data_IF_125362870854
#
_entry.id   IF_125362870854
#
_cell.length_a   1.000
_cell.length_b   1.000
_cell.length_c   1.000
_cell.angle_alpha   90.00
_cell.angle_beta   90.00
_cell.angle_gamma   90.00
#
_symmetry.space_group_name_H-M   'P 1'
#
loop_
_entity.id
_entity.type
_entity.pdbx_description
1 polymer ?
#
# COMPACT_ATOMS: atom_id res chain seq x y z
N UNK A 1 -0.91 -31.67 -2.56
CA UNK A 1 -1.59 -30.02 -3.07
C UNK A 1 -0.66 -28.82 -1.80
N UNK A 2 0.46 -28.53 -2.49
CA UNK A 2 1.21 -27.94 -1.27
C UNK A 2 0.66 -26.09 -1.33
N UNK A 3 0.04 -26.43 -0.20
CA UNK A 3 -0.29 -24.77 0.28
C UNK A 3 1.37 -23.92 0.16
N UNK A 4 1.08 -22.50 -1.11
CA UNK A 4 2.27 -21.88 -0.71
C UNK A 4 2.80 -21.25 0.59
N UNK A 5 3.64 -21.23 0.97
CA UNK A 5 4.14 -21.42 2.29
C UNK A 5 4.68 -19.65 3.11
N UNK A 6 3.31 -19.18 2.81
CA UNK A 6 2.70 -17.67 3.18
C UNK A 6 3.15 -17.85 4.96
N UNK A 7 4.30 -17.83 5.40
CA UNK A 7 4.65 -17.15 6.72
C UNK A 7 4.06 -16.09 7.14
N UNK A 8 3.01 -15.71 7.39
CA UNK A 8 2.69 -14.65 8.34
C UNK A 8 2.61 -15.39 9.71
N UNK A 9 3.08 -14.03 10.35
CA UNK A 9 3.23 -13.69 11.55
C UNK A 9 2.17 -13.19 11.81
N UNK A 10 1.05 -13.76 12.39
CA UNK A 10 -0.30 -12.83 12.98
C UNK A 10 -0.07 -11.47 13.62
N UNK A 11 0.68 -11.53 14.52
CA UNK A 11 0.93 -10.24 15.60
C UNK A 11 1.37 -9.34 14.61
N UNK A 12 2.36 -9.35 12.79
CA UNK A 12 2.76 -8.56 12.78
C UNK A 12 1.69 -7.76 11.17
N UNK A 13 0.83 -8.54 11.67
CA UNK A 13 -0.29 -7.94 9.76
C UNK A 13 -1.35 -6.93 10.25
N UNK A 14 -0.61 -5.59 9.49
CA UNK A 14 -1.40 -4.12 9.48
C UNK A 14 -2.75 -4.10 9.00
N UNK A 15 -2.74 -4.80 8.13
CA UNK A 15 -4.16 -4.98 7.31
C UNK A 15 -3.89 -6.37 6.17
N UNK A 16 -5.49 -6.64 5.56
CA UNK A 16 -5.05 -7.82 4.70
C UNK A 16 -6.11 -8.08 4.04
N UNK A 17 -6.47 -8.11 3.21
CA UNK A 17 -7.37 -8.09 1.74
C UNK A 17 -7.64 -8.75 1.01
N UNK A 18 -8.68 -9.44 0.64
CA UNK A 18 -9.02 -10.09 -0.89
C UNK A 18 -9.32 -8.63 -2.20
N UNK A 19 -8.37 -8.59 -2.58
CA UNK A 19 -8.45 -7.80 -4.28
C UNK A 19 -8.53 -8.88 -5.50
N UNK A 20 -9.65 -8.67 -6.18
CA UNK A 20 -9.46 -8.97 -7.49
C UNK A 20 -9.28 -10.90 -7.76
N UNK A 21 -9.84 -11.38 -6.61
CA UNK A 21 -9.35 -13.06 -6.08
C UNK A 21 -8.11 -13.37 -5.52
N UNK A 22 -6.86 -12.05 -5.57
CA UNK A 22 -5.70 -12.46 -4.66
C UNK A 22 -5.77 -11.78 -3.36
N UNK A 23 -5.16 -12.53 -2.36
CA UNK A 23 -4.87 -11.57 -0.77
C UNK A 23 -3.77 -10.76 -1.51
N UNK A 24 -3.99 -9.79 -0.35
CA UNK A 24 -2.80 -8.46 -0.44
C UNK A 24 -2.95 -8.51 0.94
N UNK A 25 -1.52 -7.72 1.35
CA UNK A 25 -1.27 -7.84 2.66
C UNK A 25 -0.01 -6.93 2.72
N UNK A 26 -0.46 -5.86 4.15
CA UNK A 26 0.47 -5.18 4.80
C UNK A 26 0.91 -5.50 5.38
N UNK A 27 2.23 -5.64 5.88
CA UNK A 27 2.62 -6.22 7.43
C UNK A 27 3.58 -4.86 7.94
N UNK A 28 4.04 -4.69 9.37
CA UNK A 28 4.70 -3.95 10.09
C UNK A 28 5.98 -4.19 9.10
N UNK A 29 6.41 -4.85 8.65
CA UNK A 29 7.80 -4.86 7.99
C UNK A 29 8.85 -4.27 9.26
N UNK A 30 9.82 -3.59 8.44
CA UNK A 30 10.87 -2.82 8.84
C UNK A 30 11.44 -1.17 7.81
N UNK A 31 12.96 -1.45 8.28
CA UNK A 31 13.05 0.10 7.11
C UNK A 31 13.09 -0.04 6.11
N UNK A 32 12.91 -1.36 5.59
CA UNK A 32 13.60 -1.27 4.22
C UNK A 32 11.82 -1.92 3.48
N UNK A 33 10.98 -2.61 3.90
CA UNK A 33 9.56 -2.79 3.55
C UNK A 33 8.73 -3.02 4.37
N UNK A 34 7.43 -2.32 3.84
CA UNK A 34 6.49 -2.63 4.54
C UNK A 34 6.13 -1.35 5.33
N UNK A 35 4.79 -1.69 6.69
CA UNK A 35 4.37 -0.23 7.25
C UNK A 35 5.68 0.40 7.62
N UNK A 36 6.10 0.23 8.43
CA UNK A 36 7.49 0.99 9.43
C UNK A 36 8.70 1.56 7.74
N UNK A 37 8.65 1.28 6.86
CA UNK A 37 9.58 1.68 5.53
C UNK A 37 8.40 2.82 5.29
N UNK A 38 6.96 2.77 5.39
CA UNK A 38 6.41 3.83 3.95
C UNK A 38 6.47 5.05 5.62
N UNK A 39 6.25 4.57 6.63
CA UNK A 39 6.35 5.77 7.66
C UNK A 39 7.42 6.33 7.83
N UNK A 40 8.45 5.45 8.00
CA UNK A 40 9.88 6.07 8.48
C UNK A 40 10.07 7.00 6.73
N UNK A 41 10.06 6.48 5.38
CA UNK A 41 10.71 7.54 4.41
C UNK A 41 9.38 8.54 3.95
N UNK A 42 7.93 8.04 4.35
CA UNK A 42 7.25 9.19 3.35
C UNK A 42 5.89 9.20 4.52
N UNK A 43 5.90 9.45 5.54
CA UNK A 43 4.73 10.21 6.24
C UNK A 43 4.57 11.39 6.44
N UNK A 44 5.76 11.83 6.16
CA UNK A 44 5.50 13.20 5.95
C UNK A 44 5.19 13.69 4.56
N UNK A 45 5.24 13.22 3.26
CA UNK A 45 4.63 13.20 2.13
C UNK A 45 3.48 12.65 2.24
N UNK A 46 2.62 11.70 2.91
CA UNK A 46 1.33 11.90 3.42
C UNK A 46 0.79 12.54 3.95
N UNK A 47 1.50 12.99 5.11
CA UNK A 47 0.91 14.35 5.90
C UNK A 47 0.46 15.45 4.95
N UNK A 48 1.32 16.07 4.19
CA UNK A 48 1.62 17.18 3.40
C UNK A 48 0.15 16.89 2.10
N UNK A 49 -0.06 15.64 2.10
CA UNK A 49 -1.27 15.63 1.34
C UNK A 49 -2.58 15.24 2.11
N UNK A 50 -2.58 15.64 3.30
CA UNK A 50 -3.29 15.30 3.99
C UNK A 50 -3.96 14.12 4.51
N UNK A 51 -2.81 13.35 4.52
CA UNK A 51 -3.40 11.83 5.34
C UNK A 51 -2.36 11.73 6.61
N UNK A 52 -3.14 11.08 7.66
CA UNK A 52 -2.85 10.53 8.47
C UNK A 52 -1.75 9.40 8.42
N UNK A 53 -0.95 8.86 9.26
CA UNK A 53 -0.07 7.65 9.14
C UNK A 53 -1.29 6.71 9.66
N UNK A 54 -2.03 6.69 10.23
CA UNK A 54 -3.01 5.62 10.84
C UNK A 54 -4.09 5.62 9.65
N UNK A 55 -4.21 7.00 8.45
CA UNK A 55 -5.24 6.13 7.30
C UNK A 55 -4.42 5.36 6.06
N UNK A 56 -3.20 5.47 6.28
CA UNK A 56 -2.73 5.17 5.37
C UNK A 56 -2.87 3.71 4.55
N UNK A 57 -2.77 3.11 6.06
CA UNK A 57 -3.10 1.30 5.24
C UNK A 57 -4.60 1.39 4.80
N UNK A 58 -5.97 2.22 5.20
CA UNK A 58 -7.09 1.99 4.30
C UNK A 58 -6.89 3.08 3.00
N UNK A 59 -5.81 4.12 2.94
CA UNK A 59 -5.47 4.92 1.25
C UNK A 59 -5.21 3.96 0.55
N UNK A 60 -4.40 2.67 0.63
CA UNK A 60 -3.11 1.86 -0.24
C UNK A 60 -4.30 0.71 -0.23
N UNK A 61 -5.36 0.08 0.48
CA UNK A 61 -6.49 -0.90 0.33
C UNK A 61 -7.20 -0.04 -0.84
N UNK A 62 -8.04 0.82 -0.30
CA UNK A 62 -8.93 1.53 -1.85
C UNK A 62 -8.35 2.33 -3.18
N UNK A 63 -6.60 2.20 -2.62
CA UNK A 63 -6.20 2.17 -4.17
C UNK A 63 -6.21 1.16 -4.86
N UNK A 64 -5.42 0.18 -4.24
CA UNK A 64 -5.51 -0.93 -5.36
C UNK A 64 -6.87 -1.83 -5.41
N UNK A 65 -7.87 -1.21 -4.67
CA UNK A 65 -9.82 -1.95 -4.90
C UNK A 65 -10.31 -1.29 -5.79
N UNK A 66 -10.12 -0.44 -6.02
CA UNK A 66 -10.74 1.01 -6.93
C UNK A 66 -10.36 1.79 -7.29
N UNK A 67 -8.73 1.94 -7.08
CA UNK A 67 -8.16 3.00 -7.61
C UNK A 67 -7.70 2.38 -9.45
N UNK A 68 -7.53 3.60 -10.18
CA UNK A 68 -7.65 3.59 -11.59
C UNK A 68 -6.22 3.63 -11.65
N UNK A 69 -5.01 2.93 -12.15
CA UNK A 69 -3.58 2.75 -12.32
C UNK A 69 -3.47 3.91 -13.89
N UNK A 70 -2.79 4.72 -13.14
CA UNK A 70 -2.23 6.01 -14.54
C UNK A 70 -1.04 6.25 -14.85
N UNK A 71 -0.24 5.81 -14.64
CA UNK A 71 0.82 5.45 -14.89
C UNK A 71 2.14 4.75 -14.07
N UNK A 72 3.47 5.03 -13.86
CA UNK A 72 4.43 4.57 -13.65
C UNK A 72 5.51 5.39 -12.80
N UNK A 73 6.07 5.17 -11.74
CA UNK A 73 7.03 5.70 -10.73
C UNK A 73 8.36 4.78 -11.22
N UNK A 74 9.39 4.60 -11.93
CA UNK A 74 10.01 3.68 -12.04
C UNK A 74 9.65 2.35 -12.19
N UNK A 75 9.23 1.42 -11.17
CA UNK A 75 8.59 0.21 -12.31
C UNK A 75 7.40 -0.16 -11.00
N UNK A 76 7.30 0.98 -10.41
CA UNK A 76 6.48 1.12 -9.53
C UNK A 76 4.71 1.24 -10.06
N UNK A 77 3.48 1.00 -9.61
CA UNK A 77 2.51 1.29 -10.64
C UNK A 77 2.11 2.54 -9.42
N UNK A 78 1.26 3.44 -10.27
CA UNK A 78 0.96 4.80 -9.72
C UNK A 78 -0.89 4.45 -9.51
N UNK A 79 -1.44 4.37 -8.37
CA UNK A 79 -2.93 4.75 -8.84
C UNK A 79 -3.87 6.06 -8.19
N UNK A 80 -4.33 6.27 -8.91
CA UNK A 80 -5.26 7.23 -8.74
C UNK A 80 -6.77 6.75 -7.93
N UNK A 81 -7.05 7.52 -7.13
CA UNK A 81 -8.19 7.47 -6.41
C UNK A 81 -8.97 8.47 -5.30
N UNK A 82 -10.23 8.12 -5.42
CA UNK A 82 -10.96 9.51 -4.54
C UNK A 82 -10.99 8.58 -2.74
N UNK A 83 -10.61 9.39 -2.12
CA UNK A 83 -9.97 8.61 -0.96
C UNK A 83 -11.00 10.44 -0.24
N UNK A 84 -11.80 9.97 0.34
CA UNK A 84 -12.51 11.03 1.69
C UNK A 84 -12.72 12.83 0.93
N UNK A 85 -13.19 12.51 -0.74
CA UNK A 85 -13.43 13.18 -1.56
C UNK A 85 -12.34 13.87 -2.08
N UNK A 86 -11.26 13.52 -1.86
CA UNK A 86 -9.98 14.01 -2.06
C UNK A 86 -9.41 13.49 -3.39
N UNK A 87 -9.07 13.68 -4.63
CA UNK A 87 -8.51 12.82 -5.49
C UNK A 87 -6.78 12.98 -5.33
N UNK A 88 -6.41 11.62 -4.88
CA UNK A 88 -5.08 11.12 -4.47
C UNK A 88 -4.18 10.51 -5.74
N UNK A 89 -3.17 10.51 -5.55
CA UNK A 89 -2.52 9.76 -6.58
C UNK A 89 -0.72 9.01 -5.27
N UNK A 90 -1.27 7.44 -5.42
CA UNK A 90 -0.14 6.66 -4.76
C UNK A 90 0.57 5.87 -5.42
N UNK A 91 1.86 5.97 -5.62
CA UNK A 91 2.82 4.98 -5.86
C UNK A 91 2.58 3.69 -4.96
N UNK A 92 2.46 2.51 -5.71
CA UNK A 92 2.22 1.03 -4.84
C UNK A 92 3.09 0.35 -5.00
N UNK A 93 4.14 -0.74 -4.55
CA UNK A 93 4.96 -2.20 -5.04
C UNK A 93 4.11 -2.69 -4.31
N UNK A 94 3.20 -3.69 -4.78
CA UNK A 94 3.07 -5.47 -4.05
C UNK A 94 3.93 -6.18 -4.95
N UNK A 95 4.47 -6.78 -3.63
CA UNK A 95 4.91 -8.23 -4.25
C UNK A 95 4.16 -9.00 -5.13
N UNK A 96 4.66 -10.35 -5.82
CA UNK A 96 4.26 -11.39 -6.50
C UNK A 96 3.13 -12.11 -5.21
N UNK A 97 3.45 -12.43 -4.33
CA UNK A 97 2.99 -13.03 -2.79
C UNK A 97 1.63 -12.10 -2.14
N UNK A 98 1.58 -10.70 -2.93
CA UNK A 98 0.41 -10.15 -2.17
C UNK A 98 1.19 -9.20 -1.14
N UNK A 99 2.31 -9.06 -0.61
CA UNK A 99 2.99 -8.28 0.22
C UNK A 99 2.71 -6.85 -0.59
N UNK A 100 2.94 -5.78 0.18
CA UNK A 100 2.50 -4.30 -0.17
C UNK A 100 3.97 -4.08 0.51
N UNK A 101 5.22 -3.83 -0.19
CA UNK A 101 6.54 -3.29 -0.25
C UNK A 101 6.65 -2.10 0.58
N UNK A 102 6.05 -1.00 -0.39
CA UNK A 102 6.15 0.04 -0.20
C UNK A 102 5.14 0.86 -0.74
N UNK A 103 4.94 2.02 -0.06
CA UNK A 103 4.04 3.16 -0.94
C UNK A 103 4.71 4.62 -0.76
N UNK A 104 4.50 5.54 -1.66
CA UNK A 104 4.50 6.92 -1.37
C UNK A 104 3.16 7.85 -1.75
N UNK A 105 2.73 8.96 -1.73
CA UNK A 105 2.17 9.70 -2.55
C UNK A 105 2.58 10.39 -3.91
N UNK A 106 2.31 10.69 -4.50
CA UNK A 106 2.82 11.28 -5.85
C UNK A 106 1.66 12.79 -6.42
N UNK A 107 2.44 13.52 -6.80
CA UNK A 107 1.30 14.93 -7.57
C UNK A 107 0.88 14.54 -8.52
N UNK A 108 -0.63 14.85 -8.61
CA UNK A 108 -1.69 14.86 -9.57
C UNK A 108 -1.00 15.89 -11.11
#
# INVERSE_FOLDING_TARGET
MAEAGVKHAPDRVVAIERIGGRIVFLEQGNGRAGFQHILQRHAADFRNKGIAERDIPTLLFEALRSGRQVGMQGSRPVYEVTFRGARLRVAITVGDNGFIVGANPVSL
#
